data_IF_519775745566
#
_entry.id   IF_519775745566
#
_cell.length_a   1.000
_cell.length_b   1.000
_cell.length_c   1.000
_cell.angle_alpha   90.00
_cell.angle_beta   90.00
_cell.angle_gamma   90.00
#
_symmetry.space_group_name_H-M   'P 1'
#
loop_
_entity.id
_entity.type
_entity.pdbx_description
1 polymer ?
#
# COMPACT_ATOMS: atom_id res chain seq x y z
N UNK A 1 18.93 -2.98 17.10
CA UNK A 1 17.76 -3.94 16.04
C UNK A 1 17.43 -5.15 16.75
N UNK A 2 16.71 -5.64 16.10
CA UNK A 2 16.29 -6.88 17.41
C UNK A 2 16.42 -8.36 15.76
N UNK A 3 17.03 -8.35 14.98
CA UNK A 3 17.45 -9.42 13.65
C UNK A 3 16.97 -10.94 14.62
N UNK A 4 15.82 -11.51 14.51
CA UNK A 4 15.36 -13.01 14.88
C UNK A 4 16.00 -13.80 14.21
N UNK A 5 16.78 -14.97 14.01
CA UNK A 5 17.14 -15.97 12.73
C UNK A 5 16.46 -16.44 12.12
N UNK A 6 16.04 -17.41 11.84
CA UNK A 6 15.56 -17.88 11.52
C UNK A 6 15.11 -19.33 11.98
N UNK A 7 16.41 -19.73 12.43
CA UNK A 7 16.74 -20.54 13.67
C UNK A 7 16.07 -20.40 14.92
N UNK A 8 15.57 -19.22 15.86
CA UNK A 8 15.06 -18.51 16.81
C UNK A 8 13.37 -18.45 15.96
N UNK A 9 12.95 -18.87 14.92
CA UNK A 9 11.56 -18.18 14.78
C UNK A 9 10.47 -19.60 15.23
N UNK A 10 11.09 -20.90 15.24
CA UNK A 10 10.47 -21.60 16.63
C UNK A 10 9.97 -21.45 17.94
N UNK A 11 10.60 -20.78 18.51
CA UNK A 11 10.05 -19.84 20.09
C UNK A 11 8.51 -19.74 19.95
N UNK A 12 8.00 -19.62 20.83
CA UNK A 12 6.48 -20.16 21.11
C UNK A 12 5.84 -18.74 20.53
N UNK A 13 6.39 -17.42 20.64
CA UNK A 13 5.94 -16.05 20.57
C UNK A 13 6.18 -15.25 18.96
N UNK A 14 7.04 -16.18 18.40
CA UNK A 14 7.21 -15.76 16.78
C UNK A 14 6.53 -16.55 16.05
N UNK A 15 6.94 -18.26 16.57
CA UNK A 15 5.66 -19.09 15.84
C UNK A 15 4.27 -19.14 15.97
N UNK A 16 3.20 -18.38 16.96
CA UNK A 16 2.46 -18.01 16.78
C UNK A 16 1.94 -16.46 15.75
N UNK A 17 3.08 -15.85 15.66
CA UNK A 17 3.10 -14.53 14.29
C UNK A 17 3.05 -15.39 12.93
N UNK A 18 3.70 -15.88 13.05
CA UNK A 18 3.93 -17.07 11.55
C UNK A 18 3.06 -17.87 11.08
N UNK A 19 2.50 -18.45 12.29
CA UNK A 19 0.76 -19.47 11.87
C UNK A 19 -0.34 -18.60 12.60
N UNK A 20 -0.25 -16.90 12.41
CA UNK A 20 -1.32 -16.99 13.03
C UNK A 20 -2.84 -17.00 12.45
N UNK A 21 -4.31 -16.91 12.84
CA UNK A 21 -4.40 -16.69 14.13
C UNK A 21 -3.64 -18.18 15.08
N UNK A 22 -4.15 -19.29 14.55
CA UNK A 22 -3.96 -21.34 14.90
C UNK A 22 -2.25 -21.50 14.74
N UNK A 23 -1.89 -21.71 15.87
CA UNK A 23 -0.43 -22.32 15.78
C UNK A 23 -0.27 -23.96 15.76
N UNK A 24 0.39 -24.01 14.45
CA UNK A 24 0.39 -25.62 14.16
C UNK A 24 1.64 -26.25 13.29
N UNK A 25 2.17 -27.11 14.04
CA UNK A 25 3.81 -27.62 13.60
C UNK A 25 4.25 -27.61 12.31
N UNK A 26 3.36 -27.91 11.42
CA UNK A 26 3.48 -28.61 10.56
C UNK A 26 3.13 -27.19 9.61
N UNK A 27 2.67 -26.25 9.71
CA UNK A 27 2.36 -25.23 9.68
C UNK A 27 3.94 -24.32 9.43
N UNK A 28 4.15 -24.41 10.79
CA UNK A 28 5.42 -23.41 10.81
C UNK A 28 6.51 -23.74 9.76
N UNK A 29 6.79 -25.64 10.19
CA UNK A 29 7.65 -25.88 9.41
C UNK A 29 7.59 -25.57 7.98
N UNK A 30 6.33 -25.78 7.15
CA UNK A 30 6.51 -25.72 5.83
C UNK A 30 6.69 -24.01 5.18
N UNK A 31 6.08 -23.00 6.65
CA UNK A 31 6.38 -21.64 6.08
C UNK A 31 8.02 -20.90 6.32
N UNK A 32 8.64 -21.48 7.16
CA UNK A 32 10.02 -21.70 7.47
C UNK A 32 10.95 -22.26 6.34
N UNK A 33 10.29 -23.24 5.76
CA UNK A 33 11.11 -23.53 4.46
C UNK A 33 10.93 -23.22 3.80
N UNK A 34 9.50 -22.64 3.03
CA UNK A 34 9.45 -20.93 2.04
C UNK A 34 10.03 -19.96 2.29
N UNK A 35 10.35 -19.57 3.34
CA UNK A 35 11.42 -18.52 3.91
C UNK A 35 12.33 -18.70 3.54
N UNK A 36 13.05 -20.02 3.83
CA UNK A 36 14.42 -20.36 3.28
C UNK A 36 14.70 -20.24 1.53
N UNK A 37 13.25 -20.58 1.08
CA UNK A 37 13.25 -20.57 -0.64
C UNK A 37 13.19 -19.51 -1.13
N UNK A 38 12.55 -18.33 -0.07
CA UNK A 38 12.69 -16.74 -0.36
C UNK A 38 14.18 -16.00 -0.47
N UNK A 39 15.16 -16.57 0.55
CA UNK A 39 16.44 -16.27 0.33
C UNK A 39 15.92 -15.41 2.20
N UNK A 40 15.30 -15.45 3.15
CA UNK A 40 15.09 -14.71 4.35
C UNK A 40 16.11 -15.07 4.97
N UNK A 41 16.55 -14.84 5.65
CA UNK A 41 17.55 -14.88 6.65
C UNK A 41 17.48 -14.94 8.37
N UNK A 42 17.09 -13.32 8.53
CA UNK A 42 15.95 -12.98 10.00
C UNK A 42 14.49 -12.55 9.62
N UNK A 43 13.71 -12.28 10.83
CA UNK A 43 12.92 -11.56 10.74
C UNK A 43 12.98 -10.40 11.46
N UNK A 44 12.36 -9.11 11.55
CA UNK A 44 12.27 -8.44 13.04
C UNK A 44 10.76 -7.72 12.98
N UNK A 45 10.14 -7.59 14.71
CA UNK A 45 9.35 -7.55 14.80
C UNK A 45 9.06 -6.12 15.14
N UNK A 46 8.58 -5.23 13.93
CA UNK A 46 8.30 -3.52 14.47
C UNK A 46 7.25 -3.50 14.04
N UNK A 47 6.95 -2.10 14.54
CA UNK A 47 5.32 -1.40 13.66
C UNK A 47 4.52 -1.21 15.16
N UNK A 48 3.59 -0.25 15.05
CA UNK A 48 2.72 0.08 15.29
C UNK A 48 1.41 -1.19 15.98
N UNK A 49 1.31 -1.67 15.00
CA UNK A 49 -0.01 -3.21 15.49
C UNK A 49 1.09 -4.18 16.29
N UNK A 50 -0.03 -4.47 17.42
CA UNK A 50 0.69 -6.09 18.13
C UNK A 50 0.09 -7.05 17.90
N UNK A 51 0.29 -8.29 18.11
CA UNK A 51 -0.24 -9.59 18.54
C UNK A 51 0.42 -9.87 19.23
N UNK A 52 -0.24 -10.21 20.29
CA UNK A 52 -0.08 -10.08 21.75
C UNK A 52 1.08 -9.02 22.25
N UNK A 53 2.09 -9.30 22.58
CA UNK A 53 3.22 -8.75 22.85
C UNK A 53 4.31 -8.01 21.58
N UNK A 54 4.02 -8.83 20.71
CA UNK A 54 4.83 -8.87 19.35
C UNK A 54 4.75 -7.83 18.77
N UNK A 55 5.14 -6.58 18.20
CA UNK A 55 5.05 -5.76 17.09
C UNK A 55 5.33 -6.20 15.71
N UNK A 56 4.19 -5.94 14.66
CA UNK A 56 4.21 -6.39 13.30
C UNK A 56 3.65 -4.71 12.66
N UNK A 57 4.30 -4.99 11.50
CA UNK A 57 4.29 -3.55 10.61
C UNK A 57 2.68 -3.93 9.84
N UNK A 58 1.93 -4.66 9.87
CA UNK A 58 0.40 -4.42 9.58
C UNK A 58 0.04 -5.90 9.86
N UNK A 59 -1.40 -5.76 9.95
CA UNK A 59 -2.46 -6.97 10.66
C UNK A 59 -3.58 -6.67 9.52
N UNK A 60 -3.79 -7.31 8.71
CA UNK A 60 -5.26 -7.54 7.70
C UNK A 60 -5.70 -8.77 7.80
N UNK A 61 -6.41 -8.50 6.68
CA UNK A 61 -7.47 -10.01 7.20
C UNK A 61 -6.91 -11.11 6.45
N UNK A 62 -6.52 -10.89 5.52
CA UNK A 62 -5.68 -12.04 4.50
C UNK A 62 -3.84 -12.20 5.34
N UNK A 63 -3.40 -11.19 5.64
CA UNK A 63 -2.19 -11.55 6.23
C UNK A 63 -1.66 -10.89 7.29
N UNK A 64 -0.01 -10.64 7.56
CA UNK A 64 0.34 -9.99 8.56
C UNK A 64 1.91 -9.95 8.04
N UNK A 65 2.00 -8.52 8.15
CA UNK A 65 3.17 -7.62 7.50
C UNK A 65 4.29 -7.98 8.77
N UNK A 66 5.55 -8.00 8.18
CA UNK A 66 6.23 -7.99 9.17
C UNK A 66 7.79 -7.42 8.20
N UNK A 67 9.07 -7.16 9.05
CA UNK A 67 10.41 -6.85 8.37
C UNK A 67 10.93 -8.04 8.33
N UNK A 68 11.68 -8.15 6.85
CA UNK A 68 12.32 -9.46 6.66
C UNK A 68 13.48 -8.93 6.35
N UNK A 69 14.35 -9.94 6.70
CA UNK A 69 15.96 -9.41 5.86
C UNK A 69 16.38 -10.61 4.95
N UNK A 70 17.32 -10.24 3.67
CA UNK A 70 17.84 -11.26 3.35
C UNK A 70 19.35 -10.60 2.43
N UNK A 71 19.65 -11.30 1.64
CA UNK A 71 21.29 -10.87 1.42
C UNK A 71 21.08 -10.01 0.63
N UNK A 72 19.78 -9.18 0.06
CA UNK A 72 19.74 -8.08 -0.81
C UNK A 72 19.50 -6.48 -0.13
N UNK A 73 19.28 -7.16 1.14
CA UNK A 73 18.78 -6.30 2.62
C UNK A 73 17.52 -5.85 2.84
N UNK A 74 17.13 -5.14 3.68
CA UNK A 74 15.60 -5.36 4.28
C UNK A 74 14.30 -5.07 3.22
N UNK A 75 13.62 -5.81 3.51
CA UNK A 75 12.48 -6.21 2.93
C UNK A 75 11.20 -6.59 3.44
N UNK A 76 9.76 -5.93 2.94
CA UNK A 76 8.65 -6.47 4.01
C UNK A 76 8.05 -7.62 3.63
N UNK A 77 7.75 -8.72 4.47
CA UNK A 77 6.91 -10.15 4.33
C UNK A 77 5.96 -10.26 4.56
N UNK A 78 4.83 -10.00 3.86
CA UNK A 78 3.82 -10.59 4.11
C UNK A 78 3.15 -12.00 4.09
N UNK A 79 2.80 -12.35 5.47
CA UNK A 79 2.45 -14.04 5.82
C UNK A 79 0.81 -14.19 5.68
N UNK A 80 0.41 -15.16 5.05
CA UNK A 80 -1.05 -15.23 5.08
C UNK A 80 -1.59 -15.71 6.34
N UNK A 81 -2.57 -15.25 6.71
CA UNK A 81 -2.96 -16.06 7.42
C UNK A 81 -3.60 -17.13 7.73
N UNK A 82 -3.63 -18.58 8.77
CA UNK A 82 -4.01 -19.45 8.54
C UNK A 82 -5.22 -19.89 8.51
N UNK A 83 -6.45 -18.71 8.92
CA UNK A 83 -7.88 -18.55 8.86
C UNK A 83 -8.00 -17.81 7.80
N UNK A 84 -7.43 -17.66 6.54
CA UNK A 84 -7.54 -16.51 5.33
C UNK A 84 -8.52 -17.25 4.27
N UNK A 85 -9.41 -16.84 4.13
CA UNK A 85 -10.39 -17.64 2.72
C UNK A 85 -9.25 -17.86 1.59
N UNK A 86 -8.19 -16.72 1.54
CA UNK A 86 -7.41 -16.97 0.10
C UNK A 86 -6.76 -18.11 0.87
N UNK A 87 -6.71 -19.64 -0.54
CA UNK A 87 -5.83 -20.89 0.00
C UNK A 87 -4.36 -20.40 -0.81
N UNK A 88 -3.75 -18.76 -0.83
CA UNK A 88 -2.42 -18.63 -1.92
C UNK A 88 -2.43 -17.29 -1.63
N UNK A 89 -0.91 -16.95 -1.60
CA UNK A 89 -0.50 -15.50 -1.83
C UNK A 89 -0.40 -15.25 -3.46
N UNK A 90 -0.56 -16.25 -4.32
CA UNK A 90 -0.55 -15.81 -5.63
C UNK A 90 -1.29 -14.91 -6.81
N UNK A 91 -2.66 -15.01 -6.41
CA UNK A 91 -3.15 -13.56 -6.85
C UNK A 91 -2.95 -12.08 -6.09
N UNK A 92 -2.17 -12.13 -5.13
CA UNK A 92 -1.82 -10.79 -4.82
C UNK A 92 -0.38 -10.48 -5.52
N UNK A 93 0.26 -11.46 -5.48
CA UNK A 93 1.42 -11.72 -6.27
C UNK A 93 1.36 -11.17 -8.17
N UNK A 94 0.52 -12.05 -8.37
CA UNK A 94 0.05 -11.49 -10.16
C UNK A 94 -0.41 -10.17 -9.92
N UNK A 95 -1.41 -9.69 -9.41
CA UNK A 95 -1.69 -8.11 -9.31
C UNK A 95 -0.78 -6.91 -9.13
N UNK A 96 0.42 -7.49 -8.20
CA UNK A 96 1.27 -6.39 -7.75
C UNK A 96 2.64 -6.16 -8.83
N UNK A 97 2.61 -7.56 -9.65
CA UNK A 97 3.45 -7.93 -10.80
C UNK A 97 2.93 -6.82 -12.00
N UNK A 98 1.44 -6.75 -12.14
CA UNK A 98 0.79 -5.77 -12.96
C UNK A 98 1.02 -4.39 -12.82
N UNK A 99 1.28 -4.41 -11.63
CA UNK A 99 0.94 -2.67 -10.83
C UNK A 99 2.71 -2.46 -11.29
N UNK A 100 3.35 -3.23 -11.03
CA UNK A 100 4.70 -3.20 -11.19
C UNK A 100 5.57 -2.71 -12.32
N UNK A 101 5.01 -3.35 -13.37
CA UNK A 101 5.43 -2.96 -14.82
C UNK A 101 5.00 -1.81 -15.50
N UNK A 102 3.87 -1.07 -14.72
CA UNK A 102 3.19 0.48 -14.49
C UNK A 102 4.14 1.08 -13.44
N UNK A 103 5.08 0.70 -12.40
CA UNK A 103 5.96 1.69 -11.76
C UNK A 103 4.98 1.89 -10.91
N UNK A 104 4.13 1.35 -9.93
CA UNK A 104 3.09 1.20 -8.68
C UNK A 104 3.42 0.19 -8.01
N UNK A 105 3.51 0.53 -6.83
CA UNK A 105 3.55 -0.19 -5.73
C UNK A 105 5.09 -1.06 -5.32
N UNK A 106 4.97 -1.24 -4.28
CA UNK A 106 6.51 -1.87 -3.30
C UNK A 106 6.50 -2.89 -4.52
N UNK A 107 7.93 -2.93 -5.13
CA UNK A 107 8.28 -4.50 -6.18
C UNK A 107 8.30 -5.35 -5.67
N UNK A 108 7.90 -6.40 -6.30
CA UNK A 108 7.74 -8.07 -5.76
C UNK A 108 8.90 -8.03 -6.09
N UNK A 109 9.18 -8.78 -4.78
CA UNK A 109 10.71 -9.80 -4.60
C UNK A 109 10.55 -11.11 -4.79
N UNK A 110 9.21 -12.01 -4.72
CA UNK A 110 9.17 -13.40 -4.38
C UNK A 110 7.55 -13.56 -4.17
N UNK A 111 7.44 -15.01 -4.27
CA UNK A 111 6.47 -15.36 -3.35
C UNK A 111 6.13 -16.84 -3.45
N UNK A 112 5.41 -17.19 -2.48
CA UNK A 112 4.74 -18.73 -2.36
C UNK A 112 3.72 -19.22 -1.83
N UNK A 113 3.31 -20.01 -1.82
CA UNK A 113 1.73 -20.00 -1.22
C UNK A 113 1.39 -19.72 -0.30
N UNK A 114 2.55 -19.96 0.80
CA UNK A 114 1.78 -18.26 2.21
C UNK A 114 2.39 -17.30 2.30
N UNK A 115 3.79 -16.90 1.42
CA UNK A 115 4.59 -15.72 1.46
C UNK A 115 4.66 -14.77 0.58
N UNK A 116 4.47 -13.52 1.02
CA UNK A 116 4.89 -12.53 -0.45
C UNK A 116 6.11 -11.54 0.04
N UNK A 117 6.90 -11.69 -0.36
CA UNK A 117 8.15 -10.64 -0.30
C UNK A 117 8.20 -9.68 -1.11
N UNK A 118 8.41 -8.56 -0.51
CA UNK A 118 8.53 -6.82 -1.51
C UNK A 118 9.11 -6.38 -0.98
N UNK A 119 9.63 -4.77 -1.50
CA UNK A 119 10.03 -3.76 -1.62
C UNK A 119 9.59 -3.25 0.28
N UNK A 120 10.62 -3.32 0.66
CA UNK A 120 10.12 -2.41 2.28
C UNK A 120 10.52 -0.68 2.09
N UNK A 121 9.12 -0.88 1.90
CA UNK A 121 9.01 1.10 1.89
C UNK A 121 9.31 1.82 3.82
N UNK A 122 10.48 2.63 3.27
CA UNK A 122 10.47 3.49 4.94
C UNK A 122 9.76 4.79 4.45
N UNK A 123 8.69 4.72 5.18
CA UNK A 123 7.72 6.18 5.28
C UNK A 123 6.27 6.37 6.24
N UNK A 124 6.08 6.71 6.24
CA UNK A 124 4.81 7.38 6.71
C UNK A 124 3.21 6.83 6.39
N UNK A 125 2.03 6.62 6.59
CA UNK A 125 1.18 6.66 6.16
C UNK A 125 0.66 7.60 5.85
N UNK A 126 0.00 8.04 4.49
CA UNK A 126 -0.60 9.69 4.16
C UNK A 126 -0.64 10.59 4.66
N UNK A 127 -2.04 9.99 6.04
CA UNK A 127 -2.51 10.83 6.78
C UNK A 127 -1.44 11.41 7.93
N UNK A 128 -0.55 10.54 8.24
CA UNK A 128 0.17 10.92 9.70
C UNK A 128 1.79 12.06 8.68
N UNK A 129 1.83 10.87 7.54
CA UNK A 129 2.72 12.00 6.52
C UNK A 129 2.21 13.49 6.87
N UNK A 130 1.17 14.05 6.05
CA UNK A 130 1.00 15.26 6.26
C UNK A 130 0.78 16.20 7.85
N UNK A 131 0.43 15.28 8.40
CA UNK A 131 0.29 15.43 9.96
C UNK A 131 1.97 16.21 10.10
N UNK A 132 2.66 15.49 10.04
CA UNK A 132 4.38 15.71 10.41
C UNK A 132 4.58 16.89 9.63
N UNK A 133 4.38 17.40 8.39
CA UNK A 133 4.56 18.05 7.32
C UNK A 133 3.65 19.22 7.57
N UNK A 134 2.60 19.42 8.14
CA UNK A 134 1.69 20.59 7.87
C UNK A 134 2.01 21.94 8.71
N UNK A 135 3.34 22.06 9.56
CA UNK A 135 3.69 23.53 9.74
C UNK A 135 5.06 23.96 9.25
N UNK A 136 5.37 22.95 8.15
CA UNK A 136 6.44 23.50 7.34
C UNK A 136 6.60 24.63 6.02
N UNK A 137 7.40 25.50 5.89
CA UNK A 137 6.44 26.46 5.05
C UNK A 137 6.65 26.32 3.65
N UNK A 138 7.07 24.52 2.93
CA UNK A 138 6.90 24.17 1.96
C UNK A 138 5.27 23.27 1.90
N UNK A 139 4.51 23.36 2.80
CA UNK A 139 3.48 22.34 3.17
C UNK A 139 2.87 21.94 2.25
N UNK A 140 2.66 23.02 1.70
CA UNK A 140 1.41 23.43 0.83
C UNK A 140 2.04 22.83 -0.69
N UNK A 141 3.07 23.02 -1.08
CA UNK A 141 3.90 22.51 -2.28
C UNK A 141 3.92 21.07 -2.24
N UNK A 142 4.63 20.69 -0.68
CA UNK A 142 4.97 18.70 -1.25
C UNK A 142 3.54 18.10 -1.07
N UNK A 143 2.57 18.66 -0.32
CA UNK A 143 1.00 18.39 -0.42
C UNK A 143 0.82 17.81 -1.90
N UNK A 144 0.87 19.20 -2.67
CA UNK A 144 0.04 19.28 -3.95
C UNK A 144 1.03 17.97 -5.03
N UNK A 145 2.26 18.09 -5.04
CA UNK A 145 3.46 16.94 -5.47
C UNK A 145 2.89 15.47 -5.16
N UNK A 146 2.28 15.22 -3.77
CA UNK A 146 2.48 13.79 -3.45
C UNK A 146 1.11 13.32 -4.15
N UNK A 147 -0.13 14.87 -3.71
CA UNK A 147 -1.10 13.86 -4.19
C UNK A 147 -1.38 13.81 -5.84
N UNK A 148 -1.08 14.87 -6.50
CA UNK A 148 -0.15 14.57 -7.83
C UNK A 148 0.22 13.22 -8.70
N UNK A 149 1.47 12.92 -7.57
CA UNK A 149 1.39 11.71 -7.29
C UNK A 149 0.81 10.42 -7.40
N UNK A 150 0.50 10.32 -6.47
CA UNK A 150 -0.92 9.43 -6.23
C UNK A 150 -1.69 9.54 -7.18
N UNK A 151 -2.16 10.52 -7.82
CA UNK A 151 -3.39 10.57 -8.95
C UNK A 151 -2.74 9.84 -10.23
N UNK A 152 -1.41 9.83 -10.71
CA UNK A 152 -0.79 9.62 -11.48
C UNK A 152 -0.28 8.17 -11.37
N UNK A 153 -0.24 7.39 -10.38
CA UNK A 153 -0.27 6.18 -10.11
C UNK A 153 -1.32 5.61 -10.15
N UNK A 154 -2.58 6.10 -9.62
CA UNK A 154 -4.01 5.34 -9.76
C UNK A 154 -4.48 5.66 -11.27
N UNK A 155 -3.80 6.16 -12.17
CA UNK A 155 -4.10 6.90 -13.76
C UNK A 155 -3.63 5.26 -14.46
N UNK A 156 -2.20 5.57 -13.95
CA UNK A 156 -1.12 4.45 -14.47
C UNK A 156 -1.98 3.21 -14.39
N UNK A 157 -2.31 2.51 -13.31
CA UNK A 157 -3.43 1.22 -13.04
C UNK A 157 -5.00 1.64 -13.41
N UNK A 158 -5.40 2.35 -13.74
CA UNK A 158 -6.80 2.61 -14.57
C UNK A 158 -6.16 1.90 -16.31
N UNK A 159 -4.75 2.65 -16.46
CA UNK A 159 -4.32 2.51 -18.13
C UNK A 159 -3.87 1.14 -18.61
N UNK A 160 -3.90 0.32 -17.10
CA UNK A 160 -3.57 -1.27 -16.89
C UNK A 160 -4.42 -2.03 -17.54
N UNK A 161 -5.46 -1.74 -16.85
CA UNK A 161 -6.84 -2.13 -16.49
C UNK A 161 -7.00 -2.70 -15.19
N UNK A 162 -6.09 -2.48 -14.34
CA UNK A 162 -6.10 -2.85 -12.59
C UNK A 162 -6.68 -2.66 -12.26
N UNK A 163 -7.99 -2.55 -11.30
CA UNK A 163 -8.79 -1.77 -10.12
C UNK A 163 -7.97 -2.42 -8.94
N UNK A 164 -7.60 -1.77 -8.24
CA UNK A 164 -6.70 -1.83 -6.75
C UNK A 164 -8.15 -2.24 -5.83
N UNK A 165 -9.44 -1.97 -5.86
CA UNK A 165 -10.64 -2.10 -5.17
C UNK A 165 -10.79 -1.48 -3.88
N UNK A 166 -10.07 -0.69 -3.20
CA UNK A 166 -10.00 -0.10 -2.12
C UNK A 166 -9.67 1.10 -1.83
N UNK A 167 -9.57 1.89 -2.83
CA UNK A 167 -8.60 3.30 -2.68
C UNK A 167 -9.60 4.04 -2.40
N UNK A 168 -11.07 3.96 -2.27
CA UNK A 168 -12.21 4.85 -1.37
C UNK A 168 -12.03 5.15 0.17
N UNK A 169 -10.92 4.08 0.27
CA UNK A 169 -11.01 4.06 1.59
C UNK A 169 -9.51 3.71 2.52
N UNK A 170 -8.84 4.54 1.77
CA UNK A 170 -7.53 4.28 1.32
C UNK A 170 -6.59 4.48 2.73
N UNK A 171 -6.82 5.14 3.96
CA UNK A 171 -5.71 5.56 4.87
C UNK A 171 -4.59 4.66 5.27
N UNK A 172 -5.02 3.16 5.26
CA UNK A 172 -3.47 2.64 5.04
C UNK A 172 -2.88 2.12 3.60
N UNK A 173 -3.42 2.30 2.90
CA UNK A 173 -2.99 2.30 1.56
C UNK A 173 -2.07 3.11 0.69
N UNK A 174 -1.77 4.37 1.14
CA UNK A 174 -1.09 5.06 0.71
C UNK A 174 0.30 5.22 1.96
N UNK A 175 1.47 4.97 1.38
CA UNK A 175 2.48 5.64 2.26
C UNK A 175 3.43 6.55 1.50
N UNK A 176 3.80 7.79 2.01
CA UNK A 176 4.77 8.68 1.73
C UNK A 176 6.00 8.59 2.19
N UNK A 177 7.24 8.42 1.54
CA UNK A 177 9.00 7.84 2.22
C UNK A 177 9.35 9.55 2.26
N UNK A 178 10.35 9.20 2.47
CA UNK A 178 11.08 10.20 3.03
C UNK A 178 11.48 11.46 2.31
N UNK A 179 11.73 11.05 0.65
CA UNK A 179 11.92 11.66 -0.26
C UNK A 179 10.24 12.50 -1.11
N UNK A 180 9.73 12.29 -0.47
CA UNK A 180 8.20 12.84 -1.05
C UNK A 180 7.49 12.12 -2.06
N UNK A 181 8.04 10.67 -2.15
CA UNK A 181 7.59 9.83 -3.00
C UNK A 181 6.09 8.99 -2.53
N UNK A 182 5.15 8.96 -3.42
CA UNK A 182 3.81 8.01 -2.74
C UNK A 182 3.64 6.62 -3.25
N UNK A 183 3.61 5.64 -2.60
CA UNK A 183 3.61 4.46 -2.43
C UNK A 183 2.27 3.68 -2.37
N UNK A 184 1.18 3.35 -3.29
CA UNK A 184 0.24 2.25 -3.53
C UNK A 184 0.28 0.86 -2.49
N UNK A 185 0.08 0.39 -2.02
CA UNK A 185 0.07 -0.78 -1.04
C UNK A 185 -1.01 -1.69 -1.10
N UNK A 186 -1.06 -2.90 -1.22
CA UNK A 186 -2.34 -3.99 -0.70
C UNK A 186 -3.03 -3.76 -1.93
N UNK A 187 -2.47 -5.02 -2.43
CA UNK A 187 -3.56 -5.58 -4.07
C UNK A 187 -3.74 -6.78 -3.89
N UNK A 188 -4.26 -7.38 -2.95
CA UNK A 188 -5.27 -8.50 -2.20
C UNK A 188 -6.60 -8.49 -3.05
N UNK A 189 -6.91 -7.34 -2.93
CA UNK A 189 -8.17 -7.61 -3.83
C UNK A 189 -7.87 -6.47 -5.26
N UNK A 190 -7.49 -6.21 -5.98
CA UNK A 190 -7.14 -5.48 -7.02
C UNK A 190 -7.43 -6.47 -7.43
N UNK A 191 -7.92 -6.13 -8.81
CA UNK A 191 -8.28 -7.40 -9.93
C UNK A 191 -8.53 -6.48 -11.27
N UNK A 192 -8.30 -7.50 -12.40
CA UNK A 192 -8.20 -7.17 -13.84
C UNK A 192 -9.89 -7.22 -14.89
N UNK A 193 -10.29 -8.16 -13.55
CA UNK A 193 -12.02 -8.39 -14.12
C UNK A 193 -12.77 -7.30 -14.16
N UNK A 194 -12.38 -6.62 -13.33
CA UNK A 194 -13.45 -5.43 -12.74
C UNK A 194 -13.01 -4.04 -13.66
N UNK A 195 -13.92 -3.10 -14.45
CA UNK A 195 -13.85 -1.90 -14.55
C UNK A 195 -13.00 -0.94 -13.86
N UNK A 196 -11.24 -0.65 -14.30
CA UNK A 196 -10.66 -0.25 -13.73
C UNK A 196 -11.39 1.02 -13.08
N UNK A 197 -10.98 2.03 -12.05
CA UNK A 197 -11.71 3.38 -11.48
C UNK A 197 -11.07 3.95 -10.48
N UNK A 198 -9.83 3.76 -10.29
CA UNK A 198 -8.51 4.02 -9.04
C UNK A 198 -9.30 5.63 -8.79
N UNK A 199 -8.30 6.23 -10.06
CA UNK A 199 -8.67 7.70 -9.78
C UNK A 199 -9.85 7.96 -9.49
N UNK A 200 -11.01 7.86 -9.82
CA UNK A 200 -12.54 7.65 -8.83
C UNK A 200 -12.70 7.71 -7.85
N UNK A 201 -11.79 6.56 -7.61
CA UNK A 201 -12.25 5.60 -6.08
C UNK A 201 -11.58 6.39 -4.83
N UNK A 202 -9.66 7.13 -5.58
CA UNK A 202 -8.84 7.86 -4.52
C UNK A 202 -9.25 9.27 -4.68
N UNK A 203 -10.35 10.07 -5.23
CA UNK A 203 -10.77 10.80 -5.65
C UNK A 203 -11.71 11.42 -4.46
N UNK A 204 -12.69 10.03 -4.32
CA UNK A 204 -13.33 10.51 -2.82
C UNK A 204 -12.73 10.32 -1.73
N UNK A 205 -11.56 9.84 -1.46
CA UNK A 205 -10.89 9.37 -0.49
C UNK A 205 -10.45 10.77 0.35
N UNK A 206 -9.68 11.52 -1.01
CA UNK A 206 -8.78 12.78 -1.00
C UNK A 206 -9.59 13.77 -0.89
N UNK A 207 -10.65 13.95 -1.78
CA UNK A 207 -11.33 15.18 -1.72
C UNK A 207 -12.77 15.55 -1.48
N UNK A 208 -13.64 14.43 -1.96
CA UNK A 208 -14.97 14.53 -1.63
C UNK A 208 -15.59 14.11 -0.46
N UNK A 209 -14.97 13.34 0.78
CA UNK A 209 -15.73 13.16 1.99
C UNK A 209 -14.68 12.60 2.79
N UNK A 210 -14.97 13.00 4.22
CA UNK A 210 -14.45 12.58 5.51
C UNK A 210 -12.78 13.05 5.41
N UNK A 211 -12.61 12.66 6.74
CA UNK A 211 -11.77 13.42 7.53
C UNK A 211 -10.12 14.26 6.52
N UNK A 212 -9.59 13.21 5.49
CA UNK A 212 -8.61 13.03 4.93
C UNK A 212 -9.07 14.69 3.54
N UNK A 213 -10.53 14.35 3.23
CA UNK A 213 -10.49 15.83 2.62
C UNK A 213 -10.67 16.92 3.16
N UNK A 214 -11.37 16.82 4.74
CA UNK A 214 -10.99 18.29 4.94
C UNK A 214 -10.11 18.64 5.58
N UNK A 215 -8.92 17.55 6.09
CA UNK A 215 -7.22 17.57 5.82
C UNK A 215 -7.07 18.27 4.82
N UNK A 216 -6.83 17.93 3.77
CA UNK A 216 -6.48 18.52 2.39
C UNK A 216 -6.92 19.58 2.18
N UNK A 217 -8.48 20.06 2.44
CA UNK A 217 -8.81 21.34 1.74
C UNK A 217 -8.10 22.33 2.85
N UNK A 218 -7.89 22.29 4.28
CA UNK A 218 -7.60 23.27 4.98
C UNK A 218 -6.21 23.31 4.54
N UNK A 219 -5.66 22.88 3.78
CA UNK A 219 -3.60 23.07 3.58
C UNK A 219 -4.02 23.70 1.81
N UNK A 220 -4.39 22.90 0.78
CA UNK A 220 -4.47 23.33 -0.38
C UNK A 220 -6.27 24.03 -1.10
N UNK A 221 -6.67 24.25 -0.03
CA UNK A 221 -7.95 24.95 -0.71
C UNK A 221 -9.06 23.66 -0.96
N UNK A 222 -10.37 24.47 -0.51
CA UNK A 222 -11.31 22.52 -1.34
C UNK A 222 -11.49 22.76 -2.85
N UNK A 223 -11.81 21.73 -3.50
CA UNK A 223 -11.64 21.45 -4.91
C UNK A 223 -13.23 21.24 -4.55
N UNK A 224 -13.97 22.12 -6.30
CA UNK A 224 -15.06 22.81 -6.48
C UNK A 224 -16.06 21.37 -6.42
N UNK A 225 -16.65 20.49 -5.43
CA UNK A 225 -17.24 19.28 -5.29
C UNK A 225 -18.26 18.88 -6.20
N UNK A 226 -18.95 19.73 -7.00
CA UNK A 226 -19.81 19.37 -7.93
C UNK A 226 -19.84 19.38 -9.61
N UNK A 227 -18.63 20.38 -9.67
CA UNK A 227 -17.36 19.91 -10.85
C UNK A 227 -16.49 19.27 -11.07
N UNK A 228 -16.22 18.78 -9.62
CA UNK A 228 -15.37 17.40 -9.50
C UNK A 228 -15.92 16.50 -9.61
N UNK A 229 -17.18 16.54 -9.16
CA UNK A 229 -17.91 15.28 -9.37
C UNK A 229 -18.63 14.59 -11.03
N UNK A 230 -18.49 15.91 -11.69
CA UNK A 230 -18.93 15.96 -13.43
C UNK A 230 -17.36 15.21 -13.86
N UNK A 231 -16.31 15.55 -13.65
CA UNK A 231 -14.80 15.32 -14.25
C UNK A 231 -14.83 13.84 -14.24
N UNK A 232 -15.22 13.32 -12.47
CA UNK A 232 -14.70 12.41 -12.24
C UNK A 232 -15.66 10.69 -13.10
N UNK A 233 -17.15 11.80 -13.27
CA UNK A 233 -17.90 11.07 -14.26
C UNK A 233 -17.74 10.51 -15.80
N UNK A 234 -16.72 12.26 -16.30
CA UNK A 234 -16.23 12.33 -17.70
C UNK A 234 -15.36 11.52 -18.00
N UNK A 235 -14.43 11.23 -16.81
CA UNK A 235 -13.09 10.52 -17.05
C UNK A 235 -13.41 8.96 -16.66
N UNK A 236 -14.46 8.38 -16.27
CA UNK A 236 -15.02 7.27 -15.49
C UNK A 236 -15.50 6.46 -16.84
N UNK A 237 -16.18 7.24 -17.70
CA UNK A 237 -16.87 7.07 -18.94
C UNK A 237 -15.55 7.04 -20.46
N UNK A 238 -14.81 8.03 -19.84
CA UNK A 238 -13.36 8.16 -21.29
C UNK A 238 -12.19 8.52 -20.65
N UNK A 239 -11.19 7.72 -19.98
CA UNK A 239 -9.93 7.71 -18.94
C UNK A 239 -8.87 8.61 -20.01
N UNK A 240 -9.61 9.47 -20.70
CA UNK A 240 -8.33 10.04 -21.55
C UNK A 240 -7.50 10.86 -20.62
N UNK A 241 -6.23 11.53 -21.21
CA UNK A 241 -4.89 12.15 -20.68
C UNK A 241 -5.97 13.31 -20.11
N UNK A 242 -6.38 14.29 -21.50
CA UNK A 242 -7.50 15.30 -21.20
C UNK A 242 -8.00 15.13 -20.11
N UNK A 243 -8.90 14.95 -19.84
CA UNK A 243 -10.20 14.16 -18.98
C UNK A 243 -9.55 14.25 -17.70
N UNK A 244 -8.13 13.59 -17.40
CA UNK A 244 -7.11 13.91 -16.40
C UNK A 244 -6.95 14.68 -15.58
N UNK A 245 -5.89 15.21 -16.68
CA UNK A 245 -5.88 16.96 -16.43
C UNK A 245 -7.08 18.04 -15.86
N UNK A 246 -8.14 18.13 -16.50
CA UNK A 246 -9.20 18.99 -16.26
C UNK A 246 -9.56 18.79 -14.36
N UNK A 247 -9.11 17.01 -13.75
CA UNK A 247 -9.03 16.64 -12.67
C UNK A 247 -8.34 17.09 -11.61
N UNK A 248 -7.39 17.03 -12.42
CA UNK A 248 -5.96 17.69 -11.55
C UNK A 248 -5.87 19.42 -11.47
N UNK A 249 -6.45 19.91 -12.20
CA UNK A 249 -6.81 21.31 -12.42
C UNK A 249 -7.76 21.58 -11.10
N UNK A 250 -8.99 20.81 -11.62
CA UNK A 250 -10.20 21.16 -10.26
C UNK A 250 -9.18 20.96 -8.66
N UNK A 251 -8.55 20.16 -8.75
CA UNK A 251 -7.72 19.60 -7.53
C UNK A 251 -6.73 20.67 -7.19
N UNK A 252 -6.06 21.69 -8.05
CA UNK A 252 -5.04 22.64 -7.69
C UNK A 252 -4.08 21.64 -8.02
N UNK A 253 -3.73 20.85 -8.66
CA UNK A 253 -2.82 19.73 -8.66
C UNK A 253 -1.66 20.22 -9.85
N UNK A 254 -2.13 21.40 -10.48
CA UNK A 254 -1.58 21.70 -11.74
C UNK A 254 -0.38 22.86 -11.43
N UNK A 255 0.34 23.14 -12.35
CA UNK A 255 1.45 24.29 -12.45
C UNK A 255 2.49 23.77 -11.43
N UNK A 256 2.84 22.38 -10.88
CA UNK A 256 3.89 22.16 -10.29
C UNK A 256 5.25 21.96 -10.91
N UNK A 257 6.22 22.95 -11.09
CA UNK A 257 7.14 22.77 -11.75
C UNK A 257 8.20 22.00 -10.90
N UNK A 258 8.75 20.98 -11.39
CA UNK A 258 9.82 20.07 -11.04
C UNK A 258 11.20 21.38 -10.03
#
# INVERSE_FOLDING_TARGET
>A
MCMIPLSKLSEEKYARIICYPKYEREELTKRLCEMRRLGIKALCFVGDKKIGEVSVLGKGYVGIVVSAYTEKGKAALKIRRTDADRKTMKHEAEMLQIANSVNVGPRLLGFTQDLLLMEFIEGLLLPAWIKKIIEERDAVKRVRRVLRDILEQCRRLDEAGLDHGELSKAPKHVIVDRGDKAWILDFETASTMRRASNVTSICQFLFLKGRMAELISGIIGQAPQDDLLLLLKKYKRSPTRENFEKILEACALTGLNC
#
